data_IF_832229575491
#
_entry.id   IF_832229575491
#
_cell.length_a   1.000
_cell.length_b   1.000
_cell.length_c   1.000
_cell.angle_alpha   90.00
_cell.angle_beta   90.00
_cell.angle_gamma   90.00
#
_symmetry.space_group_name_H-M   'P 1'
#
loop_
_entity.id
_entity.type
_entity.pdbx_description
1 polymer ?
#
# COMPACT_ATOMS: atom_id res chain seq x y z
N UNK A 1 -7.05 -6.35 1.84
CA UNK A 1 -6.19 -7.11 2.51
C UNK A 1 -5.92 -6.49 4.02
N UNK A 2 -6.55 -7.22 4.62
CA UNK A 2 -6.55 -6.58 6.42
C UNK A 2 -4.85 -6.59 6.71
N UNK A 3 -4.44 -5.77 7.02
CA UNK A 3 -3.23 -5.31 7.19
C UNK A 3 -3.03 -5.22 8.22
N UNK A 4 -2.60 -6.17 9.38
CA UNK A 4 -2.68 -6.08 10.88
C UNK A 4 -1.66 -6.26 11.83
N UNK A 5 -0.95 -6.91 12.72
CA UNK A 5 -0.39 -7.04 13.61
C UNK A 5 0.13 -8.56 13.17
N UNK A 6 -0.63 -9.39 12.99
CA UNK A 6 -0.09 -10.81 12.40
C UNK A 6 -0.04 -10.84 11.20
N UNK A 7 -0.42 -9.81 10.17
CA UNK A 7 0.67 -9.66 8.99
C UNK A 7 1.89 -9.12 9.61
N UNK A 8 2.38 -8.68 9.35
CA UNK A 8 4.09 -8.05 10.27
C UNK A 8 4.65 -8.94 11.11
N UNK A 9 3.66 -9.75 12.12
CA UNK A 9 4.49 -11.38 12.86
C UNK A 9 4.59 -12.40 12.18
N UNK A 10 4.14 -12.59 10.71
CA UNK A 10 4.04 -13.41 9.84
C UNK A 10 5.69 -13.35 9.04
N UNK A 11 5.36 -12.13 8.33
CA UNK A 11 6.94 -11.57 8.01
C UNK A 11 8.31 -11.68 8.78
N UNK A 12 8.10 -11.45 9.71
CA UNK A 12 9.10 -11.81 10.73
C UNK A 12 9.63 -13.21 10.67
N UNK A 13 8.67 -13.91 10.67
CA UNK A 13 8.62 -15.65 10.80
C UNK A 13 9.10 -15.94 9.30
N UNK A 14 8.35 -15.02 8.01
CA UNK A 14 9.51 -15.65 6.59
C UNK A 14 10.81 -14.64 6.37
N UNK A 15 11.19 -14.07 7.82
CA UNK A 15 12.51 -13.70 7.46
C UNK A 15 12.24 -12.52 6.70
N UNK A 16 11.63 -11.58 6.24
CA UNK A 16 11.67 -10.57 5.61
C UNK A 16 12.54 -9.34 6.21
N UNK A 17 13.59 -8.55 5.67
CA UNK A 17 14.04 -7.43 6.28
C UNK A 17 13.06 -6.09 6.03
N UNK A 18 12.48 -5.97 5.30
CA UNK A 18 11.75 -4.98 4.79
C UNK A 18 10.39 -5.04 4.46
N UNK A 19 9.08 -4.69 4.76
CA UNK A 19 8.05 -4.29 4.21
C UNK A 19 7.70 -3.09 3.82
N UNK A 20 7.02 -3.01 2.36
CA UNK A 20 6.26 -2.12 1.96
C UNK A 20 5.26 -1.74 1.79
N UNK A 21 4.28 -0.81 2.00
CA UNK A 21 3.23 -0.90 1.58
C UNK A 21 2.93 0.82 0.69
N UNK A 22 1.65 1.04 0.20
CA UNK A 22 1.06 1.64 -0.34
C UNK A 22 0.23 2.51 0.01
N UNK A 23 0.04 3.44 0.10
CA UNK A 23 -1.23 4.58 0.61
C UNK A 23 -2.25 4.48 -0.70
N UNK A 24 -2.72 3.34 -0.41
CA UNK A 24 -4.09 3.24 -0.99
C UNK A 24 -5.22 2.46 -0.10
N UNK A 25 -6.70 2.65 -0.83
CA UNK A 25 -7.81 2.13 0.48
C UNK A 25 -8.02 3.12 1.44
N UNK A 26 -7.80 2.38 2.28
CA UNK A 26 -7.63 2.55 4.02
C UNK A 26 -6.49 2.42 4.75
N UNK A 27 -5.29 2.05 3.81
CA UNK A 27 -3.81 1.62 4.37
C UNK A 27 -3.05 2.95 5.55
N UNK A 28 -3.55 4.19 4.89
CA UNK A 28 -3.18 5.51 5.75
C UNK A 28 -3.37 5.15 7.24
N UNK A 29 -5.06 4.54 7.61
CA UNK A 29 -5.44 4.48 8.36
C UNK A 29 -4.39 4.04 10.30
N UNK A 30 -3.92 3.29 8.80
CA UNK A 30 -2.51 2.01 10.44
C UNK A 30 -1.52 1.71 9.79
N UNK A 31 -1.13 3.05 8.99
CA UNK A 31 0.75 3.18 8.41
C UNK A 31 1.40 3.83 9.81
N UNK A 32 0.43 4.51 10.03
CA UNK A 32 1.25 5.47 11.15
C UNK A 32 1.30 4.73 12.55
N UNK A 33 0.37 3.89 13.00
CA UNK A 33 0.71 3.42 14.14
C UNK A 33 1.37 1.86 14.23
N UNK A 34 1.37 1.38 12.97
CA UNK A 34 2.21 0.71 12.04
C UNK A 34 3.65 0.82 12.45
N UNK A 35 4.22 1.93 12.57
CA UNK A 35 5.25 2.82 12.02
C UNK A 35 6.17 3.04 10.60
N UNK A 36 5.30 2.66 9.90
CA UNK A 36 5.85 2.60 8.46
C UNK A 36 6.14 4.07 8.09
N UNK A 37 7.67 4.41 7.81
CA UNK A 37 8.30 5.21 7.29
C UNK A 37 7.72 5.68 5.76
N UNK A 38 7.51 7.17 5.40
CA UNK A 38 7.36 7.66 4.54
C UNK A 38 8.42 7.35 3.46
N UNK A 39 7.90 6.57 2.15
CA UNK A 39 8.98 6.39 1.40
C UNK A 39 9.42 7.66 0.35
N UNK A 40 10.31 7.56 -0.38
CA UNK A 40 11.22 8.86 -1.46
C UNK A 40 10.57 9.02 -2.70
N UNK A 41 9.44 7.73 -3.12
CA UNK A 41 9.16 7.81 -4.26
C UNK A 41 7.55 7.66 -4.71
N UNK A 42 6.61 8.48 -5.21
CA UNK A 42 5.14 8.43 -5.31
C UNK A 42 5.12 6.76 -6.69
N UNK A 43 4.00 6.11 -6.76
CA UNK A 43 3.40 5.41 -8.01
C UNK A 43 2.75 5.99 -8.26
N UNK A 44 2.49 5.70 -9.69
CA UNK A 44 1.45 6.58 -10.16
C UNK A 44 1.17 5.44 -11.58
N UNK A 45 -0.95 5.10 -11.63
CA UNK A 45 -1.38 4.26 -12.07
C UNK A 45 -1.87 4.89 -13.44
N UNK A 46 -1.27 4.46 -14.30
CA UNK A 46 -2.05 4.94 -16.21
C UNK A 46 -2.89 3.87 -16.78
N UNK A 47 -3.95 4.09 -17.58
CA UNK A 47 -4.43 3.61 -18.47
C UNK A 47 -4.21 3.65 -19.99
N UNK A 48 -4.07 2.46 -20.09
CA UNK A 48 -3.61 2.77 -21.82
C UNK A 48 -5.35 2.31 -22.52
N UNK A 49 -5.48 3.28 -23.49
CA UNK A 49 -6.78 3.44 -24.45
C UNK A 49 -7.49 3.50 -23.86
N UNK A 50 -7.82 4.35 -22.46
CA UNK A 50 -8.69 4.82 -21.68
C UNK A 50 -9.14 5.35 -21.00
N UNK A 51 -9.84 6.40 -21.05
CA UNK A 51 -10.57 7.82 -20.36
C UNK A 51 -11.22 7.28 -18.77
N UNK A 52 -10.77 8.03 -17.81
CA UNK A 52 -12.09 7.76 -16.57
C UNK A 52 -11.58 9.59 -15.92
N UNK A 53 -12.60 9.70 -14.98
CA UNK A 53 -12.51 10.90 -14.19
C UNK A 53 -11.02 10.73 -13.38
N UNK A 54 -10.62 11.63 -12.52
CA UNK A 54 -9.43 11.55 -11.72
C UNK A 54 -10.55 11.08 -10.67
N UNK A 55 -9.47 10.06 -10.04
CA UNK A 55 -9.26 9.25 -8.71
C UNK A 55 -8.47 8.90 -7.81
N UNK A 56 -8.70 9.43 -6.38
CA UNK A 56 -8.06 9.54 -5.17
C UNK A 56 -7.30 8.04 -5.28
N UNK A 57 -6.27 8.12 -4.10
CA UNK A 57 -5.74 6.90 -3.71
C UNK A 57 -6.60 5.91 -3.27
N UNK A 58 -7.11 6.53 -2.17
CA UNK A 58 -7.86 5.59 -1.43
C UNK A 58 -9.25 4.99 -2.16
N UNK A 59 -8.98 5.37 -3.50
CA UNK A 59 -10.23 4.52 -4.39
C UNK A 59 -9.44 3.83 -5.24
N UNK A 60 -8.30 3.99 -5.23
CA UNK A 60 -7.88 2.88 -6.10
C UNK A 60 -7.57 1.49 -5.12
N UNK A 61 -8.15 0.27 -5.76
CA UNK A 61 -8.20 -1.22 -5.20
C UNK A 61 -7.08 -2.22 -5.63
N UNK A 62 -6.13 -1.64 -6.68
CA UNK A 62 -5.38 -2.90 -7.22
C UNK A 62 -3.71 -1.84 -6.92
N UNK A 63 -3.11 -3.01 -6.67
CA UNK A 63 -2.10 -3.21 -6.69
C UNK A 63 -0.76 -3.97 -7.50
N UNK A 64 -0.28 -3.11 -8.50
CA UNK A 64 0.28 -4.12 -9.63
C UNK A 64 2.32 -4.18 -9.10
N UNK A 65 2.05 -5.56 -9.75
CA UNK A 65 3.86 -6.00 -9.42
C UNK A 65 4.91 -5.17 -9.49
#
# INVERSE_FOLDING_TARGET
MEFNHWTTAYEYLLKFDVFNALDLMENGKFLEELKFGIGDGDLHYYLYNWRCPFTKPSEIGIVLQ
#
